data_IF_562404015447
#
_entry.id   IF_562404015447
#
_cell.length_a   1.000
_cell.length_b   1.000
_cell.length_c   1.000
_cell.angle_alpha   90.00
_cell.angle_beta   90.00
_cell.angle_gamma   90.00
#
_symmetry.space_group_name_H-M   'P 1'
#
loop_
_entity.id
_entity.type
_entity.pdbx_description
1 polymer ?
#
# COMPACT_ATOMS: atom_id res chain seq x y z
N UNK A 1 -44.42 43.82 -3.95
CA UNK A 1 -43.27 43.49 -5.00
C UNK A 1 -41.99 44.09 -3.90
N UNK A 2 -41.13 42.60 -4.31
CA UNK A 2 -39.36 42.57 -3.85
C UNK A 2 -38.68 43.16 -4.54
N UNK A 3 -37.96 44.32 -4.07
CA UNK A 3 -37.09 44.66 -5.01
C UNK A 3 -36.19 44.45 -5.15
N UNK A 4 -35.57 44.25 -7.05
CA UNK A 4 -34.98 43.38 -7.63
C UNK A 4 -33.07 43.31 -7.80
N UNK A 5 -33.07 43.82 -6.84
CA UNK A 5 -31.46 43.85 -6.02
C UNK A 5 -31.39 42.80 -5.32
N UNK A 6 -32.72 42.27 -4.02
CA UNK A 6 -32.60 41.50 -3.18
C UNK A 6 -32.68 40.03 -4.05
N UNK A 7 -33.68 39.75 -5.27
CA UNK A 7 -33.57 38.67 -6.15
C UNK A 7 -32.36 38.34 -6.46
N UNK A 8 -31.07 39.23 -6.97
CA UNK A 8 -30.07 38.69 -7.41
C UNK A 8 -28.95 38.36 -6.22
N UNK A 9 -29.37 39.02 -5.23
CA UNK A 9 -28.52 38.51 -4.37
C UNK A 9 -28.94 37.08 -3.52
N UNK A 10 -29.80 36.81 -3.63
CA UNK A 10 -30.32 35.25 -3.65
C UNK A 10 -30.10 34.34 -4.12
N UNK A 11 -29.84 34.62 -5.43
CA UNK A 11 -29.02 33.96 -6.91
C UNK A 11 -28.52 33.51 -6.85
N UNK A 12 -27.08 34.42 -6.22
CA UNK A 12 -25.61 34.53 -6.23
C UNK A 12 -25.35 33.67 -5.24
N UNK A 13 -26.00 33.68 -4.05
CA UNK A 13 -25.36 32.99 -3.24
C UNK A 13 -25.89 31.11 -2.72
N UNK A 14 -26.99 31.34 -4.20
CA UNK A 14 -27.67 29.73 -4.16
C UNK A 14 -26.58 29.35 -5.13
N UNK A 15 -26.05 29.91 -6.40
CA UNK A 15 -25.24 29.75 -6.74
C UNK A 15 -23.46 29.08 -6.02
N UNK A 16 -22.99 29.80 -5.52
CA UNK A 16 -21.90 29.84 -4.52
C UNK A 16 -22.10 28.70 -3.54
N UNK A 17 -22.88 28.15 -2.83
CA UNK A 17 -23.48 26.83 -2.32
C UNK A 17 -22.87 25.68 -2.85
N UNK A 18 -23.47 25.43 -4.14
CA UNK A 18 -23.49 24.67 -5.56
C UNK A 18 -22.04 24.36 -5.65
N UNK A 19 -21.10 24.88 -5.68
CA UNK A 19 -19.89 24.85 -6.00
C UNK A 19 -18.98 24.68 -5.11
N UNK A 20 -18.69 24.37 -3.81
CA UNK A 20 -18.36 23.95 -2.65
C UNK A 20 -18.60 22.03 -2.40
N UNK A 21 -19.21 21.46 -3.42
CA UNK A 21 -19.47 20.11 -3.09
C UNK A 21 -19.65 18.94 -4.15
N UNK A 22 -18.36 19.74 -4.88
CA UNK A 22 -17.78 18.40 -6.31
C UNK A 22 -16.09 18.67 -5.48
N UNK A 23 -15.95 17.73 -4.13
CA UNK A 23 -14.61 17.27 -3.56
C UNK A 23 -14.82 16.23 -4.05
N UNK A 24 -14.30 15.94 -5.73
CA UNK A 24 -14.60 14.60 -6.79
C UNK A 24 -13.19 13.73 -5.67
N UNK A 25 -13.98 12.82 -4.84
CA UNK A 25 -13.28 11.38 -4.43
C UNK A 25 -12.79 10.57 -6.08
N UNK A 26 -11.55 11.04 -6.33
CA UNK A 26 -11.02 9.97 -7.60
C UNK A 26 -10.78 8.53 -6.84
N UNK A 27 -12.70 8.37 -7.20
CA UNK A 27 -12.28 6.95 -6.69
C UNK A 27 -11.72 6.10 -8.08
N UNK A 28 -10.74 5.32 -7.39
CA UNK A 28 -10.13 4.02 -8.41
C UNK A 28 -10.96 3.25 -9.32
N UNK A 29 -11.03 3.58 -10.27
CA UNK A 29 -12.03 2.66 -11.31
C UNK A 29 -11.27 1.39 -11.80
N UNK A 30 -10.76 0.69 -11.52
CA UNK A 30 -10.61 -1.02 -11.75
C UNK A 30 -9.76 -1.07 -12.73
N UNK A 31 -7.98 -0.52 -12.34
CA UNK A 31 -7.16 -1.58 -13.28
C UNK A 31 -5.72 -1.07 -12.38
N UNK A 32 -4.61 -1.66 -12.94
CA UNK A 32 -3.30 -1.47 -12.05
C UNK A 32 -3.27 0.13 -11.41
N UNK A 33 -3.02 -0.15 -9.80
CA UNK A 33 -3.00 1.42 -9.66
C UNK A 33 -1.76 2.18 -9.68
N UNK A 34 -1.54 3.25 -9.90
CA UNK A 34 -1.07 4.24 -10.48
C UNK A 34 -0.57 4.97 -9.74
N UNK A 35 0.74 5.98 -9.84
CA UNK A 35 0.84 7.23 -8.91
C UNK A 35 -0.44 7.76 -8.97
N UNK A 36 -0.69 8.33 -7.53
CA UNK A 36 -1.33 9.79 -7.63
C UNK A 36 -3.17 8.94 -7.29
N UNK A 37 -2.95 7.49 -7.60
CA UNK A 37 -4.20 6.85 -7.13
C UNK A 37 -4.77 6.84 -5.73
N UNK A 38 -6.04 6.68 -5.07
CA UNK A 38 -5.77 6.10 -3.96
C UNK A 38 -6.44 5.05 -3.74
N UNK A 39 -5.99 4.20 -3.26
CA UNK A 39 -6.26 2.60 -2.80
C UNK A 39 -7.04 2.17 -2.33
N UNK A 40 -8.33 1.48 -2.58
CA UNK A 40 -9.45 1.02 -1.92
C UNK A 40 -8.66 0.37 -0.24
N UNK A 41 -9.99 0.35 0.14
CA UNK A 41 -10.02 0.13 1.92
C UNK A 41 -9.41 -1.23 2.00
N UNK A 42 -8.43 -2.07 1.97
CA UNK A 42 -8.11 -3.34 2.03
C UNK A 42 -7.99 -3.89 3.57
N UNK A 43 -8.78 -4.89 3.94
CA UNK A 43 -8.71 -5.22 4.85
C UNK A 43 -8.15 -7.02 4.63
N UNK A 44 -7.04 -6.87 6.46
CA UNK A 44 -5.86 -7.84 5.83
C UNK A 44 -6.06 -8.20 6.99
N UNK A 45 -5.74 -10.10 6.90
CA UNK A 45 -5.23 -10.38 7.98
C UNK A 45 -4.17 -10.42 8.68
N UNK A 46 -4.00 -10.43 9.54
CA UNK A 46 -2.82 -10.03 10.62
C UNK A 46 -1.82 -11.16 10.36
N UNK A 47 -0.51 -10.97 10.32
CA UNK A 47 0.46 -11.92 10.71
C UNK A 47 0.53 -12.94 11.51
N UNK A 48 0.45 -13.86 11.50
CA UNK A 48 0.50 -15.00 12.62
C UNK A 48 1.69 -14.64 13.62
N UNK A 49 2.85 -14.55 13.40
CA UNK A 49 4.02 -13.76 13.87
C UNK A 49 3.76 -12.52 15.03
N UNK A 50 3.93 -12.77 16.34
CA UNK A 50 3.94 -11.76 17.33
C UNK A 50 5.05 -10.77 17.12
N UNK A 51 6.28 -11.22 16.16
CA UNK A 51 7.47 -10.05 15.81
C UNK A 51 6.59 -9.50 14.86
N UNK A 52 6.42 -9.88 13.79
CA UNK A 52 5.86 -9.39 12.80
C UNK A 52 4.39 -8.13 13.22
N UNK A 53 3.57 -8.81 14.15
CA UNK A 53 2.90 -7.75 14.23
C UNK A 53 2.81 -6.67 15.29
N UNK A 54 3.91 -6.70 16.56
CA UNK A 54 4.61 -5.20 16.61
C UNK A 54 5.50 -4.67 15.88
N UNK A 55 6.72 -5.33 14.62
CA UNK A 55 6.52 -4.50 13.51
C UNK A 55 5.86 -3.91 12.67
N UNK A 56 4.96 -3.93 12.51
CA UNK A 56 3.89 -3.34 12.05
C UNK A 56 2.81 -2.37 13.24
N UNK A 57 3.17 -2.92 14.29
CA UNK A 57 2.27 -1.88 15.21
C UNK A 57 0.98 -2.44 15.43
N UNK A 58 0.44 -3.51 14.91
CA UNK A 58 -1.11 -3.85 15.06
C UNK A 58 -1.25 -4.90 15.96
N UNK A 59 -2.49 -4.91 16.70
CA UNK A 59 -2.91 -5.35 17.48
C UNK A 59 -4.30 -6.89 17.15
N UNK A 60 -4.98 -6.08 16.46
CA UNK A 60 -6.01 -6.99 15.71
C UNK A 60 -5.91 -8.29 15.45
N UNK A 61 -6.77 -8.94 14.84
CA UNK A 61 -6.68 -10.14 13.61
C UNK A 61 -6.90 -9.71 12.05
N UNK A 62 -7.75 -8.35 11.80
CA UNK A 62 -7.37 -7.82 10.87
C UNK A 62 -6.69 -6.68 11.18
N UNK A 63 -6.44 -6.20 10.04
CA UNK A 63 -6.24 -4.71 10.13
C UNK A 63 -5.87 -3.67 8.52
N UNK A 64 -6.15 -2.63 8.67
CA UNK A 64 -6.36 -1.97 7.16
C UNK A 64 -4.55 -1.36 6.93
N UNK A 65 -4.18 -0.93 5.93
CA UNK A 65 -2.76 -0.17 5.52
C UNK A 65 -2.57 0.96 6.23
N UNK A 66 -3.75 1.64 6.44
CA UNK A 66 -3.58 2.86 7.45
C UNK A 66 -3.53 2.91 8.76
N UNK A 67 -3.50 1.80 9.42
CA UNK A 67 -3.37 1.29 10.83
C UNK A 67 -1.80 0.97 10.75
N UNK A 68 -0.95 0.85 9.84
CA UNK A 68 0.52 1.07 10.14
C UNK A 68 1.07 2.01 10.08
N UNK A 69 1.51 2.42 11.31
CA UNK A 69 2.37 3.60 11.58
C UNK A 69 3.39 3.74 10.98
N UNK A 70 3.39 4.15 9.98
CA UNK A 70 4.67 5.12 8.95
C UNK A 70 4.47 6.41 8.21
N UNK A 71 5.70 6.51 7.73
CA UNK A 71 5.53 7.59 6.63
C UNK A 71 5.38 7.26 4.94
N UNK A 72 6.00 6.02 4.88
CA UNK A 72 5.88 5.48 3.83
C UNK A 72 5.71 4.03 3.70
N UNK A 73 4.81 3.39 3.52
CA UNK A 73 4.88 1.85 3.01
C UNK A 73 4.94 1.22 1.54
N UNK A 74 6.07 0.21 1.73
CA UNK A 74 6.76 -0.69 1.12
C UNK A 74 5.78 -1.70 0.80
N UNK A 75 4.38 -1.39 -0.21
CA UNK A 75 3.49 -2.68 -0.19
C UNK A 75 3.66 -3.57 -1.60
N UNK A 76 3.99 -4.78 -1.21
CA UNK A 76 4.62 -6.20 -2.43
C UNK A 76 3.51 -6.91 -2.20
N UNK A 77 3.07 -7.20 -4.06
CA UNK A 77 2.11 -8.19 -4.12
C UNK A 77 3.08 -9.21 -4.29
N UNK A 78 2.60 -11.01 -3.73
CA UNK A 78 3.90 -11.85 -4.12
C UNK A 78 3.10 -12.90 -4.35
N UNK A 79 3.20 -14.25 -5.30
CA UNK A 79 2.89 -15.15 -5.22
C UNK A 79 3.47 -16.53 -4.60
N UNK A 80 3.03 -17.10 -4.02
CA UNK A 80 3.49 -18.08 -3.16
C UNK A 80 4.91 -18.69 -4.09
N UNK A 81 4.39 -19.19 -4.85
CA UNK A 81 5.26 -20.01 -6.76
C UNK A 81 5.58 -19.36 -7.63
N UNK A 82 6.32 -18.02 -6.57
CA UNK A 82 6.42 -17.23 -8.35
C UNK A 82 7.53 -17.28 -8.29
N UNK A 83 8.43 -17.30 -9.54
CA UNK A 83 10.10 -17.44 -9.58
C UNK A 83 10.42 -16.01 -9.85
N UNK A 84 9.83 -15.22 -9.74
CA UNK A 84 10.18 -13.89 -10.16
C UNK A 84 10.36 -12.95 -8.79
N UNK A 85 9.05 -13.65 -7.75
CA UNK A 85 9.37 -13.05 -6.35
C UNK A 85 10.31 -13.45 -5.98
N UNK A 86 11.13 -14.97 -6.16
CA UNK A 86 12.16 -15.58 -5.46
C UNK A 86 13.51 -14.97 -5.98
N UNK A 87 13.63 -13.99 -6.70
CA UNK A 87 14.36 -13.14 -7.04
C UNK A 87 14.57 -12.23 -6.51
N UNK A 88 13.54 -11.79 -6.56
CA UNK A 88 13.12 -10.35 -5.87
C UNK A 88 13.59 -10.43 -4.03
N UNK A 89 13.15 -11.45 -3.58
CA UNK A 89 13.21 -11.95 -1.85
C UNK A 89 14.72 -11.51 -1.27
N UNK A 90 15.80 -11.58 -1.86
CA UNK A 90 17.14 -11.16 -1.41
C UNK A 90 17.22 -10.16 -1.47
N UNK A 91 17.11 -9.23 -2.61
CA UNK A 91 16.91 -7.86 -2.65
C UNK A 91 16.47 -7.35 -2.17
N UNK A 92 15.10 -7.25 -1.50
CA UNK A 92 14.01 -6.98 -0.42
C UNK A 92 14.55 -7.18 0.59
N UNK A 93 15.06 -8.16 1.27
CA UNK A 93 15.49 -8.44 2.62
C UNK A 93 17.14 -7.44 2.78
N UNK A 94 17.63 -7.10 1.37
CA UNK A 94 18.83 -6.53 1.64
C UNK A 94 18.40 -5.00 2.00
N UNK A 95 17.44 -4.43 0.88
CA UNK A 95 16.47 -3.38 1.41
C UNK A 95 16.18 -3.01 2.98
N UNK A 96 15.37 -4.24 3.47
CA UNK A 96 14.94 -4.33 4.63
C UNK A 96 16.02 -4.11 5.75
N UNK A 97 16.54 -4.80 5.49
CA UNK A 97 18.40 -4.44 6.24
C UNK A 97 18.79 -3.11 6.79
N UNK A 98 18.90 -2.22 4.92
CA UNK A 98 19.15 -1.00 4.94
C UNK A 98 18.19 0.00 5.33
N UNK A 99 16.80 0.09 5.53
CA UNK A 99 15.89 0.50 6.04
C UNK A 99 16.32 0.55 7.61
N UNK A 100 16.21 -1.02 8.29
CA UNK A 100 16.08 -1.25 9.25
C UNK A 100 17.30 -0.93 10.32
N UNK A 101 18.44 -1.10 9.73
CA UNK A 101 19.92 -0.10 10.25
C UNK A 101 20.29 1.01 9.96
N UNK A 102 19.44 2.01 9.35
CA UNK A 102 19.51 3.18 8.95
C UNK A 102 18.89 4.31 9.68
N UNK A 103 18.59 5.75 9.34
CA UNK A 103 17.96 6.78 9.35
C UNK A 103 16.19 6.42 8.91
N UNK A 104 15.85 5.62 8.72
CA UNK A 104 14.57 5.21 7.70
C UNK A 104 14.03 4.31 8.64
N UNK A 105 14.55 3.86 9.98
CA UNK A 105 14.19 3.30 10.87
C UNK A 105 12.63 3.53 11.26
N UNK A 106 11.89 2.87 11.52
CA UNK A 106 10.11 3.34 12.02
C UNK A 106 9.33 4.28 10.66
N UNK A 107 10.24 5.40 9.85
CA UNK A 107 9.92 5.71 8.72
C UNK A 107 8.82 4.94 7.56
N UNK A 108 9.61 4.07 7.34
CA UNK A 108 9.40 3.09 6.18
C UNK A 108 9.01 1.92 7.33
N UNK A 109 7.94 1.48 6.62
CA UNK A 109 7.53 -0.26 6.70
C UNK A 109 7.80 -1.03 5.41
N UNK A 110 7.62 -2.05 5.51
CA UNK A 110 7.62 -3.34 4.29
C UNK A 110 6.69 -4.35 4.47
N UNK A 111 6.10 -4.32 3.97
CA UNK A 111 4.86 -5.49 3.91
C UNK A 111 4.50 -6.26 2.76
N UNK A 112 4.49 -7.81 2.86
CA UNK A 112 4.19 -8.29 1.28
C UNK A 112 3.09 -8.98 1.71
N UNK A 113 1.71 -9.10 0.46
CA UNK A 113 0.27 -9.48 0.32
C UNK A 113 0.52 -10.47 -0.79
N UNK A 114 0.32 -12.18 -0.06
CA UNK A 114 0.59 -13.56 -0.54
C UNK A 114 -0.71 -13.32 -1.32
N UNK A 115 -1.08 -13.07 -2.66
CA UNK A 115 -1.82 -13.16 -3.22
C UNK A 115 -2.40 -15.06 -3.68
N UNK A 116 -3.44 -15.31 -3.09
CA UNK A 116 -4.07 -16.67 -2.98
C UNK A 116 -3.06 -17.45 -2.17
N UNK A 117 -2.36 -17.31 -1.17
CA UNK A 117 -1.61 -17.57 -0.52
C UNK A 117 -2.21 -17.58 0.85
N UNK A 118 -2.30 -18.99 1.62
CA UNK A 118 -2.42 -19.00 2.91
C UNK A 118 -1.65 -19.31 3.68
N UNK A 119 -1.94 -18.99 5.40
CA UNK A 119 -0.82 -18.80 6.31
C UNK A 119 0.14 -20.27 6.38
N UNK A 120 -0.11 -21.60 5.91
CA UNK A 120 0.52 -22.52 6.09
C UNK A 120 1.51 -22.29 4.61
N UNK A 121 0.73 -22.20 3.08
CA UNK A 121 1.67 -21.69 2.40
C UNK A 121 2.81 -20.89 2.53
N UNK A 122 2.20 -19.65 3.31
CA UNK A 122 3.41 -18.66 4.10
C UNK A 122 4.65 -19.02 4.38
N UNK A 123 4.01 -20.06 5.23
CA UNK A 123 5.18 -20.55 6.53
C UNK A 123 6.24 -21.49 5.72
N UNK A 124 5.24 -22.79 4.78
CA UNK A 124 6.15 -23.36 3.77
C UNK A 124 7.37 -22.37 3.07
N UNK A 125 6.75 -21.36 2.35
CA UNK A 125 7.30 -20.25 1.60
C UNK A 125 8.86 -19.67 2.44
N UNK A 126 8.41 -19.13 4.21
CA UNK A 126 9.54 -18.75 4.40
C UNK A 126 10.85 -19.77 5.20
N UNK A 127 10.26 -21.34 5.22
CA UNK A 127 11.15 -21.85 5.46
C UNK A 127 12.19 -22.79 4.28
N UNK A 128 11.75 -22.32 3.17
CA UNK A 128 12.15 -22.33 1.84
C UNK A 128 13.44 -21.24 0.94
N UNK A 129 12.84 -20.08 1.19
CA UNK A 129 13.16 -18.44 1.05
C UNK A 129 12.33 -17.37 2.24
N UNK A 130 13.34 -16.89 2.84
CA UNK A 130 13.39 -16.25 4.31
C UNK A 130 13.11 -15.07 3.74
N UNK A 131 12.25 -14.46 3.96
CA UNK A 131 11.79 -12.89 4.20
C UNK A 131 11.71 -11.97 5.16
N UNK A 132 12.36 -11.22 5.25
CA UNK A 132 13.01 -10.45 6.38
C UNK A 132 11.96 -9.30 7.47
N UNK A 133 10.63 -9.48 6.65
CA UNK A 133 9.59 -8.45 6.57
C UNK A 133 8.14 -9.02 6.38
N UNK A 134 7.23 -9.11 6.92
CA UNK A 134 5.84 -9.13 7.16
C UNK A 134 5.34 -9.82 5.77
N UNK A 135 4.91 -11.14 5.41
CA UNK A 135 3.68 -11.58 4.81
C UNK A 135 2.88 -11.79 5.37
N UNK A 136 1.22 -11.33 4.61
CA UNK A 136 0.22 -11.91 5.33
C UNK A 136 -0.55 -12.86 3.93
N UNK A 137 -1.54 -12.96 4.57
CA UNK A 137 -2.05 -13.91 3.41
C UNK A 137 -3.51 -13.34 2.26
N UNK A 138 -3.67 -14.05 1.77
CA UNK A 138 -5.09 -13.31 0.73
C UNK A 138 -5.51 -14.68 0.28
N UNK A 139 -5.81 -15.63 0.32
CA UNK A 139 -6.24 -17.25 -0.05
C UNK A 139 -7.34 -17.02 -0.97
N UNK A 140 -8.16 -15.96 -0.88
CA UNK A 140 -9.44 -16.18 -1.76
C UNK A 140 -9.16 -14.98 -2.60
N UNK A 141 -7.85 -14.58 -2.83
CA UNK A 141 -7.34 -13.03 -4.05
C UNK A 141 -8.49 -11.97 -3.49
N UNK A 142 -8.85 -11.90 -2.13
CA UNK A 142 -9.93 -10.68 -2.06
C UNK A 142 -9.06 -9.46 -2.59
N UNK A 143 -7.81 -9.14 -1.22
CA UNK A 143 -7.16 -7.95 -1.63
C UNK A 143 -6.43 -7.90 -3.35
N UNK A 144 -6.15 -8.84 -3.81
CA UNK A 144 -5.65 -8.75 -4.96
C UNK A 144 -6.32 -8.32 -6.33
N UNK A 145 -7.84 -9.01 -6.16
CA UNK A 145 -8.75 -8.30 -7.25
C UNK A 145 -8.90 -6.78 -7.07
N UNK A 146 -9.11 -6.61 -5.35
CA UNK A 146 -8.98 -5.02 -5.25
C UNK A 146 -7.87 -3.98 -5.38
N UNK A 147 -6.93 -4.84 -5.87
CA UNK A 147 -5.99 -4.40 -6.65
C UNK A 147 -5.61 -3.97 -8.06
N UNK A 148 -6.76 -4.69 -9.00
CA UNK A 148 -6.40 -5.10 -9.92
C UNK A 148 -5.75 -6.34 -10.87
N UNK A 149 -5.59 -7.30 -9.74
CA UNK A 149 -4.87 -8.72 -10.18
C UNK A 149 -3.44 -8.37 -10.56
N UNK A 150 -2.46 -7.56 -10.00
CA UNK A 150 -1.21 -7.38 -10.55
C UNK A 150 -0.69 -8.79 -10.93
N UNK A 151 0.15 -8.92 -11.92
CA UNK A 151 1.08 -9.89 -12.05
C UNK A 151 2.04 -9.70 -10.98
N UNK A 152 2.25 -10.49 -10.36
CA UNK A 152 3.20 -10.65 -9.48
C UNK A 152 4.88 -11.07 -9.86
N UNK A 153 5.88 -10.62 -9.36
CA UNK A 153 6.14 -9.76 -8.06
C UNK A 153 5.52 -7.73 -8.46
N UNK A 154 4.80 -7.13 -7.68
CA UNK A 154 4.01 -5.89 -8.30
C UNK A 154 4.41 -5.00 -6.82
N UNK A 155 4.66 -4.07 -6.67
CA UNK A 155 5.39 -3.26 -6.07
C UNK A 155 4.76 -1.85 -5.98
N UNK A 156 4.19 -1.56 -4.88
CA UNK A 156 3.50 -0.38 -4.07
C UNK A 156 4.16 0.62 -3.53
N UNK A 157 4.42 2.05 -3.24
CA UNK A 157 4.75 3.16 -2.10
C UNK A 157 3.66 3.80 -1.74
N UNK A 158 3.35 3.56 -0.53
CA UNK A 158 1.98 4.13 -0.45
C UNK A 158 2.31 5.43 0.91
N UNK A 159 1.74 6.20 0.90
CA UNK A 159 1.40 7.28 1.79
C UNK A 159 0.62 6.62 2.99
N UNK A 160 0.20 6.75 4.49
CA UNK A 160 -0.61 6.62 5.36
C UNK A 160 -1.84 6.81 5.31
N UNK A 161 -2.00 7.18 3.75
CA UNK A 161 -3.83 7.55 3.99
C UNK A 161 -4.25 7.07 2.65
N UNK A 162 -3.39 5.97 2.03
CA UNK A 162 -3.35 5.04 0.88
C UNK A 162 -3.15 5.26 -0.82
N UNK A 163 -2.45 6.51 -0.51
CA UNK A 163 -2.42 7.41 -2.04
C UNK A 163 -1.11 6.51 -2.34
N UNK A 164 -1.23 6.45 -3.73
CA UNK A 164 -0.10 5.48 -4.01
C UNK A 164 0.94 6.63 -4.78
N UNK A 165 2.42 6.55 -4.45
CA UNK A 165 3.35 7.73 -4.90
C UNK A 165 4.33 6.98 -5.77
N UNK A 166 4.19 5.59 -6.06
CA UNK A 166 5.06 5.32 -7.03
C UNK A 166 4.76 3.90 -6.87
N UNK A 167 4.66 2.80 -7.93
CA UNK A 167 4.24 1.63 -8.58
C UNK A 167 5.95 0.84 -9.24
N UNK A 168 5.99 -0.41 -9.28
CA UNK A 168 6.94 -0.87 -9.81
C UNK A 168 6.42 -2.48 -10.62
N UNK A 169 5.91 -2.99 -11.60
CA UNK A 169 5.80 -3.88 -12.20
C UNK A 169 7.50 -5.06 -12.03
N UNK A 170 7.09 -6.35 -11.94
CA UNK A 170 8.29 -7.09 -12.05
C UNK A 170 9.58 -6.97 -10.65
N UNK A 171 10.57 -7.82 -11.05
CA UNK A 171 11.75 -7.57 -10.23
C UNK A 171 12.27 -5.71 -10.17
N UNK A 172 12.80 -5.11 -8.76
CA UNK A 172 13.49 -4.14 -8.96
C UNK A 172 14.63 -4.59 -8.50
N UNK A 173 15.66 -4.12 -9.90
CA UNK A 173 16.62 -4.92 -9.60
C UNK A 173 17.80 -3.96 -9.20
N UNK A 174 17.61 -2.13 -9.25
CA UNK A 174 18.49 -1.50 -8.39
C UNK A 174 18.00 -1.08 -7.28
N UNK A 175 18.38 -1.85 -6.68
CA UNK A 175 18.01 -1.42 -5.01
C UNK A 175 18.82 -0.19 -4.17
N UNK A 176 19.85 0.10 -4.97
CA UNK A 176 20.30 1.65 -4.49
C UNK A 176 19.78 2.88 -5.05
N UNK A 177 18.84 2.68 -6.33
CA UNK A 177 18.02 3.59 -6.88
C UNK A 177 16.71 3.78 -6.33
N UNK A 178 16.27 2.52 -6.08
CA UNK A 178 14.72 2.23 -5.30
C UNK A 178 14.48 2.86 -3.58
N UNK A 179 16.00 2.50 -3.00
CA UNK A 179 16.07 2.93 -1.67
C UNK A 179 16.23 4.68 -1.93
N UNK A 180 17.00 5.31 -2.99
CA UNK A 180 16.95 6.62 -3.08
C UNK A 180 15.85 7.05 -3.27
N UNK A 181 15.05 6.53 -3.90
CA UNK A 181 13.49 6.81 -4.34
C UNK A 181 12.66 6.94 -3.19
N UNK A 182 12.71 5.74 -2.30
CA UNK A 182 11.88 6.11 -1.05
C UNK A 182 12.57 6.83 -0.10
N UNK A 183 13.45 7.35 -0.20
CA UNK A 183 14.37 8.60 0.79
C UNK A 183 13.81 9.57 0.25
N UNK A 184 14.29 10.30 -1.12
CA UNK A 184 13.11 11.40 -1.51
C UNK A 184 11.59 11.07 -0.99
N UNK A 185 11.02 10.16 -1.38
CA UNK A 185 9.94 10.08 -0.67
C UNK A 185 9.16 10.33 0.61
N UNK A 186 10.33 10.51 1.89
CA UNK A 186 10.26 10.41 2.89
C UNK A 186 10.76 11.41 3.50
N UNK A 187 10.37 13.08 3.25
CA UNK A 187 10.54 14.10 4.11
C UNK A 187 10.91 14.12 5.39
#
# INVERSE_FOLDING_TARGET
MMKPARQIVILIAIIALFTAAFSGKTGWCGGLPQKGDTLPSLELEAPSSDKDRAYLGITGQTFRLGDIRCRLLLFEVIGIYCPQCYRQAPLFNTLFSRIEKGKLQGRIKMLALAAGGNVAEIQYLLAQRPYSFPIVPDPAFEAHKLLGEPRTPFTLLVDPQGKVLHTHKGVVEDIDAFLKLMTDLVP
#
